data_IF_139585520695
#
_entry.id   IF_139585520695
#
_cell.length_a   1.000
_cell.length_b   1.000
_cell.length_c   1.000
_cell.angle_alpha   90.00
_cell.angle_beta   90.00
_cell.angle_gamma   90.00
#
_symmetry.space_group_name_H-M   'P 1'
#
loop_
_entity.id
_entity.type
_entity.pdbx_description
1 polymer ?
#
# COMPACT_ATOMS: atom_id res chain seq x y z
N UNK A 1 45.26 16.42 20.34
CA UNK A 1 43.61 15.33 20.11
C UNK A 1 42.42 16.61 20.60
N UNK A 2 41.53 16.53 19.55
CA UNK A 2 40.55 17.66 19.20
C UNK A 2 39.25 16.83 19.00
N UNK A 3 38.06 15.87 19.97
CA UNK A 3 36.96 15.61 19.58
C UNK A 3 35.67 16.57 19.51
N UNK A 4 35.72 16.59 18.21
CA UNK A 4 34.20 17.65 17.68
C UNK A 4 32.84 16.53 18.17
N UNK A 5 32.51 17.34 18.70
CA UNK A 5 30.70 16.85 19.55
C UNK A 5 30.22 16.83 18.37
N UNK A 6 29.51 15.79 17.81
CA UNK A 6 28.29 15.58 16.57
C UNK A 6 27.49 16.97 16.82
N UNK A 7 27.02 17.65 16.09
CA UNK A 7 25.64 19.05 16.03
C UNK A 7 24.44 17.65 15.90
N UNK A 8 23.70 17.83 16.78
CA UNK A 8 22.30 17.13 16.43
C UNK A 8 21.48 16.74 15.29
N UNK A 9 20.94 15.67 14.99
CA UNK A 9 19.91 15.67 14.69
C UNK A 9 19.04 17.03 14.05
N UNK A 10 19.02 17.92 13.52
CA UNK A 10 18.25 18.78 12.98
C UNK A 10 17.11 18.58 12.58
N UNK A 11 16.36 19.02 12.74
CA UNK A 11 15.17 19.06 11.91
C UNK A 11 14.20 18.32 11.95
N UNK A 12 12.93 17.88 12.97
CA UNK A 12 12.17 17.40 13.87
C UNK A 12 11.32 16.82 12.75
N UNK A 13 10.35 15.70 12.98
CA UNK A 13 8.95 15.76 12.17
C UNK A 13 8.12 16.40 11.00
N UNK A 14 8.42 18.01 12.09
CA UNK A 14 7.76 19.10 10.90
C UNK A 14 8.52 19.03 9.69
N UNK A 15 9.68 18.46 9.77
CA UNK A 15 10.54 18.97 7.76
C UNK A 15 9.50 17.67 7.21
N UNK A 16 9.48 16.09 8.03
CA UNK A 16 8.06 15.73 7.21
C UNK A 16 6.76 15.69 7.08
N UNK A 17 6.25 16.45 8.00
CA UNK A 17 4.70 16.78 7.78
C UNK A 17 4.71 17.99 7.27
N UNK A 18 5.24 19.09 6.56
CA UNK A 18 4.91 19.96 5.79
C UNK A 18 3.67 20.94 5.87
N UNK A 19 3.48 22.21 5.97
CA UNK A 19 2.58 22.93 6.01
C UNK A 19 1.21 22.38 6.22
N UNK A 20 0.76 20.94 5.19
CA UNK A 20 -0.49 20.40 4.66
C UNK A 20 -1.21 19.90 5.51
N UNK A 21 -0.37 19.40 7.04
CA UNK A 21 -1.32 18.61 8.18
C UNK A 21 -2.28 19.65 8.76
N UNK A 22 -2.00 20.93 8.89
CA UNK A 22 -2.99 21.76 9.43
C UNK A 22 -4.29 22.38 8.79
N UNK A 23 -4.40 21.96 7.40
CA UNK A 23 -5.17 22.42 5.73
C UNK A 23 -6.54 21.31 5.96
N UNK A 24 -6.53 20.01 6.87
CA UNK A 24 -7.46 19.34 6.76
C UNK A 24 -8.32 19.55 7.98
N UNK A 25 -8.89 20.33 7.99
CA UNK A 25 -10.41 20.48 8.32
C UNK A 25 -11.38 21.51 7.76
N UNK A 26 -12.42 21.43 6.67
CA UNK A 26 -13.18 21.62 6.06
C UNK A 26 -13.74 21.04 4.79
N UNK A 27 -15.16 20.46 4.29
CA UNK A 27 -15.63 19.83 3.54
C UNK A 27 -16.49 20.63 2.91
N UNK A 28 -15.88 20.78 1.30
CA UNK A 28 -16.90 21.30 0.09
C UNK A 28 -15.77 21.81 -0.61
N UNK A 29 -15.50 21.19 -2.22
CA UNK A 29 -15.69 21.64 -3.60
C UNK A 29 -15.77 20.56 -4.57
N UNK A 30 -16.62 20.44 -5.09
CA UNK A 30 -17.55 19.95 -6.37
C UNK A 30 -16.73 20.40 -7.56
N UNK A 31 -16.53 19.14 -8.97
CA UNK A 31 -16.19 19.59 -10.06
C UNK A 31 -14.81 20.00 -10.02
N UNK A 32 -13.85 19.15 -10.52
CA UNK A 32 -13.48 19.46 -11.99
C UNK A 32 -12.62 18.45 -13.20
N UNK A 33 -13.17 18.53 -13.98
CA UNK A 33 -13.30 16.77 -15.10
C UNK A 33 -12.16 17.77 -15.64
N UNK A 34 -11.27 16.55 -16.56
CA UNK A 34 -10.21 16.31 -17.38
C UNK A 34 -8.88 16.38 -17.02
N UNK A 35 -8.10 15.31 -16.76
CA UNK A 35 -6.73 14.96 -16.64
C UNK A 35 -6.39 14.19 -17.65
N UNK A 36 -5.72 13.71 -18.67
CA UNK A 36 -5.16 12.37 -19.44
C UNK A 36 -4.12 11.31 -18.99
N UNK A 37 -4.19 11.46 -17.81
CA UNK A 37 -2.92 10.55 -16.96
C UNK A 37 -3.16 9.44 -16.10
N UNK A 38 -4.10 8.83 -16.30
CA UNK A 38 -4.73 7.38 -15.60
C UNK A 38 -3.23 6.58 -15.26
N UNK A 39 -1.95 7.15 -14.86
CA UNK A 39 -0.56 6.45 -14.82
C UNK A 39 -0.27 6.82 -13.84
N UNK A 40 -0.90 7.57 -12.29
CA UNK A 40 -0.18 7.87 -11.32
C UNK A 40 -1.59 7.43 -10.61
N UNK A 41 -1.32 5.76 -10.31
CA UNK A 41 -2.31 5.66 -8.81
C UNK A 41 -1.57 4.88 -7.79
N UNK A 42 -0.04 4.66 -8.33
CA UNK A 42 0.65 4.07 -7.09
C UNK A 42 1.20 5.34 -6.14
N UNK A 43 0.39 5.55 -5.46
CA UNK A 43 0.54 6.28 -4.28
C UNK A 43 1.84 5.08 -3.76
N UNK A 44 3.18 5.41 -3.54
CA UNK A 44 4.50 4.60 -2.38
C UNK A 44 3.94 4.52 -1.01
N UNK A 45 3.69 3.23 -0.91
CA UNK A 45 3.04 2.78 0.29
C UNK A 45 1.50 2.00 0.36
N UNK A 46 0.51 2.53 -0.70
CA UNK A 46 -0.39 1.34 -0.70
C UNK A 46 -0.65 0.62 -1.67
N UNK A 47 -1.20 -0.75 -1.24
CA UNK A 47 -1.54 -1.79 -2.18
C UNK A 47 -2.26 -1.23 -3.42
N UNK A 48 -1.65 -1.85 -4.37
CA UNK A 48 -2.80 -1.60 -5.80
C UNK A 48 -3.82 -2.50 -5.94
N UNK A 49 -4.98 -2.36 -6.67
CA UNK A 49 -5.89 -3.32 -6.95
C UNK A 49 -5.76 -4.06 -8.73
N UNK A 50 -5.46 -4.98 -8.52
CA UNK A 50 -5.78 -5.89 -9.81
C UNK A 50 -6.70 -7.41 -10.65
N UNK A 51 -7.16 -7.07 -11.42
CA UNK A 51 -8.30 -7.83 -11.53
C UNK A 51 -7.70 -9.76 -11.02
N UNK A 52 -9.04 -10.47 -11.02
CA UNK A 52 -8.16 -11.79 -10.78
C UNK A 52 -8.09 -12.24 -12.17
N UNK A 53 -8.61 -12.24 -13.24
CA UNK A 53 -8.81 -12.60 -14.50
C UNK A 53 -7.30 -12.44 -14.81
N UNK A 54 -6.22 -11.03 -14.46
CA UNK A 54 -4.97 -11.11 -14.84
C UNK A 54 -3.92 -11.99 -13.68
N UNK A 55 -4.55 -12.59 -12.62
CA UNK A 55 -3.22 -13.19 -12.13
C UNK A 55 -3.28 -14.42 -12.93
N UNK A 56 -1.60 -15.25 -12.30
CA UNK A 56 -1.64 -16.64 -13.02
C UNK A 56 -0.64 -17.11 -11.90
N UNK A 57 -0.31 -18.13 -11.71
CA UNK A 57 0.58 -18.95 -10.53
C UNK A 57 1.65 -18.39 -10.98
N UNK A 58 2.71 -18.00 -9.72
CA UNK A 58 4.16 -18.13 -9.75
C UNK A 58 5.28 -18.95 -10.74
N UNK A 59 5.60 -18.46 -11.14
CA UNK A 59 6.59 -19.08 -12.29
C UNK A 59 7.66 -20.25 -11.03
N UNK A 60 7.64 -19.52 -9.94
CA UNK A 60 9.18 -20.58 -9.07
C UNK A 60 7.88 -21.12 -7.61
N UNK A 61 6.56 -21.68 -8.11
CA UNK A 61 5.63 -21.78 -7.25
C UNK A 61 6.22 -23.03 -5.91
N UNK A 62 6.95 -23.03 -5.24
CA UNK A 62 7.79 -24.52 -4.56
C UNK A 62 6.37 -25.35 -4.08
N UNK A 63 4.69 -25.04 -3.55
CA UNK A 63 3.89 -25.57 -2.88
C UNK A 63 3.49 -25.76 -3.94
N UNK A 64 2.81 -27.03 -4.60
CA UNK A 64 2.35 -27.76 -5.62
C UNK A 64 1.25 -28.32 -5.33
N UNK A 65 1.30 -28.85 -3.55
CA UNK A 65 -0.56 -29.74 -3.09
C UNK A 65 -0.67 -28.74 -1.89
N UNK A 66 -1.76 -28.63 -2.28
CA UNK A 66 -2.91 -27.58 -1.47
C UNK A 66 -3.42 -29.00 -0.72
N UNK A 67 -3.87 -28.86 0.41
CA UNK A 67 -5.36 -29.50 1.22
C UNK A 67 -6.49 -28.67 1.33
N UNK A 68 -7.08 -29.76 0.70
CA UNK A 68 -8.69 -29.10 -0.07
C UNK A 68 -9.59 -28.80 1.28
N UNK A 69 -9.54 -28.97 2.70
CA UNK A 69 -9.99 -29.10 3.91
C UNK A 69 -9.85 -27.51 4.32
N UNK A 70 -8.33 -26.82 4.08
CA UNK A 70 -7.55 -25.85 4.32
C UNK A 70 -8.36 -24.74 3.33
N UNK A 71 -8.31 -25.58 2.07
CA UNK A 71 -8.49 -24.56 1.27
C UNK A 71 -10.30 -23.60 1.14
N UNK A 72 -11.02 -24.41 2.00
CA UNK A 72 -12.59 -24.19 1.76
C UNK A 72 -12.33 -23.56 3.19
N UNK A 73 -11.65 -23.36 4.13
CA UNK A 73 -11.93 -22.50 5.65
C UNK A 73 -11.04 -21.36 5.03
N UNK A 74 -10.13 -21.38 4.40
CA UNK A 74 -9.66 -20.41 4.14
C UNK A 74 -10.59 -19.03 3.17
N UNK A 75 -11.15 -20.25 2.29
CA UNK A 75 -12.04 -19.18 0.84
C UNK A 75 -13.00 -18.68 2.36
N UNK A 76 -13.74 -19.31 2.92
CA UNK A 76 -14.93 -18.65 4.03
C UNK A 76 -14.84 -17.99 4.83
N UNK A 77 -13.22 -17.35 5.20
CA UNK A 77 -12.70 -16.58 5.97
C UNK A 77 -12.35 -15.45 4.64
N UNK A 78 -11.97 -15.17 3.75
CA UNK A 78 -11.89 -14.22 2.79
C UNK A 78 -13.22 -13.71 2.54
N UNK A 79 -13.88 -14.54 2.45
CA UNK A 79 -15.57 -14.45 2.09
C UNK A 79 -16.03 -12.97 3.88
N UNK A 80 -15.64 -13.99 4.17
CA UNK A 80 -16.14 -12.74 6.01
C UNK A 80 -14.96 -11.86 6.14
N UNK A 81 -13.99 -11.78 5.77
CA UNK A 81 -13.03 -10.61 6.20
C UNK A 81 -12.01 -10.22 4.94
N UNK A 82 -12.98 -10.48 3.67
CA UNK A 82 -11.69 -10.08 3.21
C UNK A 82 -10.33 -10.58 3.07
N UNK A 83 -9.28 -10.00 1.97
CA UNK A 83 -8.04 -9.97 2.30
C UNK A 83 -7.03 -10.04 3.14
N UNK A 84 -6.58 -9.80 4.09
CA UNK A 84 -6.31 -9.65 5.28
C UNK A 84 -4.43 -9.38 4.15
N UNK A 85 -4.01 -9.58 4.37
CA UNK A 85 -2.48 -9.62 3.78
C UNK A 85 -2.56 -9.38 1.92
N UNK A 86 -1.81 -8.18 1.38
CA UNK A 86 -2.24 -8.23 0.17
C UNK A 86 -0.97 -9.37 -0.57
N UNK A 87 -1.75 -9.64 -1.99
CA UNK A 87 -0.74 -10.77 -2.70
C UNK A 87 0.28 -9.81 -3.55
N UNK A 88 1.96 -10.18 -2.80
CA UNK A 88 3.06 -10.02 -4.03
C UNK A 88 2.29 -10.38 -5.60
N UNK A 89 2.60 -9.36 -6.53
CA UNK A 89 2.84 -9.74 -7.75
C UNK A 89 4.55 -8.84 -8.70
N UNK A 90 4.59 -9.96 -9.93
CA UNK A 90 5.66 -9.09 -10.52
C UNK A 90 4.70 -8.93 -11.90
#
# INVERSE_FOLDING_TARGET
>A
MVTKKPKGLGRGLEALLGPRASEMAGPDTINSSHNPAASSLVSPGLPASLRLVDMVAGQYQPRTRMDEGALYELAESIKAQGIMQPILVR
#
